data_IF_361740060869
#
_entry.id   IF_361740060869
#
_cell.length_a   1.000
_cell.length_b   1.000
_cell.length_c   1.000
_cell.angle_alpha   90.00
_cell.angle_beta   90.00
_cell.angle_gamma   90.00
#
_symmetry.space_group_name_H-M   'P 1'
#
loop_
_entity.id
_entity.type
_entity.pdbx_description
1 polymer ?
#
# COMPACT_ATOMS: atom_id res chain seq x y z
N UNK A 1 5.52 6.33 0.82
CA UNK A 1 6.53 5.13 0.81
C UNK A 1 7.30 4.41 -0.11
N UNK A 2 7.96 3.43 0.70
CA UNK A 2 8.75 2.85 -1.03
C UNK A 2 8.09 1.86 -1.28
N UNK A 3 7.85 1.22 -2.93
CA UNK A 3 6.65 0.40 -3.72
C UNK A 3 6.89 -0.97 -2.48
N UNK A 4 7.86 -1.60 -2.06
CA UNK A 4 8.13 -2.66 -1.66
C UNK A 4 7.19 -2.89 -0.20
N UNK A 5 7.35 -2.15 0.30
CA UNK A 5 6.35 -1.83 1.80
C UNK A 5 4.61 -1.75 1.23
N UNK A 6 4.39 -1.11 0.02
CA UNK A 6 2.69 -1.16 -0.22
C UNK A 6 2.62 -3.31 -0.63
N UNK A 7 3.53 -3.37 -1.29
CA UNK A 7 3.24 -4.91 -2.00
C UNK A 7 3.41 -5.67 -0.34
N UNK A 8 4.32 -5.39 0.71
CA UNK A 8 4.05 -6.08 1.74
C UNK A 8 2.57 -5.90 2.49
N UNK A 9 2.58 -4.79 2.61
CA UNK A 9 0.91 -4.66 3.55
C UNK A 9 -0.20 -5.23 2.40
N UNK A 10 -0.28 -5.05 1.42
CA UNK A 10 -0.97 -5.98 0.50
C UNK A 10 -0.87 -7.33 0.82
N UNK A 11 0.12 -7.85 0.59
CA UNK A 11 0.05 -9.32 1.15
C UNK A 11 -0.56 -9.91 2.34
N UNK A 12 -0.03 -8.56 3.79
CA UNK A 12 -0.62 -8.79 4.68
C UNK A 12 -1.81 -8.78 4.80
N UNK A 13 -2.90 -7.68 4.60
CA UNK A 13 -4.15 -7.58 3.97
C UNK A 13 -5.06 -8.94 3.54
N UNK A 14 -4.31 -9.58 2.56
CA UNK A 14 -4.47 -10.49 2.45
C UNK A 14 -4.61 -12.16 2.97
N UNK A 15 -3.29 -11.74 3.91
CA UNK A 15 -3.04 -12.92 5.24
C UNK A 15 -4.11 -12.86 5.96
N UNK A 16 -4.47 -11.36 6.71
CA UNK A 16 -5.42 -11.05 7.61
C UNK A 16 -6.55 -11.80 7.50
N UNK A 17 -7.36 -11.36 6.17
CA UNK A 17 -8.59 -11.57 6.09
C UNK A 17 -9.09 -12.96 5.83
N UNK A 18 -7.79 -14.07 5.34
CA UNK A 18 -8.19 -15.83 5.48
C UNK A 18 -7.85 -15.96 6.89
N UNK A 19 -7.28 -15.24 8.05
CA UNK A 19 -7.08 -15.52 9.53
C UNK A 19 -8.57 -15.94 10.23
N UNK A 20 -8.85 -17.43 10.68
CA UNK A 20 -9.98 -17.71 11.41
C UNK A 20 -10.48 -16.72 12.73
N UNK A 21 -10.01 -15.78 13.39
CA UNK A 21 -9.82 -15.01 14.41
C UNK A 21 -10.57 -13.68 13.51
N UNK A 22 -9.95 -13.27 12.77
CA UNK A 22 -10.76 -12.08 11.67
C UNK A 22 -11.78 -12.57 11.31
N UNK A 23 -12.11 -13.88 10.87
CA UNK A 23 -13.53 -14.16 10.57
C UNK A 23 -14.53 -14.50 11.31
N UNK A 24 -13.94 -14.92 12.58
CA UNK A 24 -14.81 -14.77 13.49
C UNK A 24 -15.46 -13.64 14.20
N UNK A 25 -14.90 -12.67 13.98
CA UNK A 25 -15.03 -11.12 14.18
C UNK A 25 -16.36 -10.41 13.15
N UNK A 26 -15.76 -10.79 12.12
CA UNK A 26 -16.20 -10.15 10.55
C UNK A 26 -16.63 -11.32 9.54
N UNK A 27 -18.00 -11.86 9.92
CA UNK A 27 -18.07 -13.02 9.48
C UNK A 27 -18.70 -13.84 7.64
N UNK A 28 -19.11 -11.57 7.61
CA UNK A 28 -19.25 -11.49 6.56
C UNK A 28 -18.32 -10.81 5.69
N UNK A 29 -17.05 -10.56 6.15
CA UNK A 29 -15.91 -10.44 5.26
C UNK A 29 -15.52 -11.53 4.20
N UNK A 30 -15.32 -11.61 2.80
CA UNK A 30 -14.72 -12.50 2.39
C UNK A 30 -13.28 -12.18 2.14
N UNK A 31 -12.21 -13.53 2.07
CA UNK A 31 -11.34 -13.92 1.86
C UNK A 31 -10.76 -12.94 0.51
N UNK A 32 -9.79 -12.08 0.59
CA UNK A 32 -9.10 -11.07 -0.50
C UNK A 32 -8.00 -12.20 -1.05
N UNK A 33 -7.83 -12.38 -2.39
CA UNK A 33 -7.07 -12.88 -3.16
C UNK A 33 -5.63 -11.90 -2.82
N UNK A 34 -4.65 -12.65 -2.68
CA UNK A 34 -3.28 -11.88 -2.32
C UNK A 34 -2.59 -11.61 -3.93
N UNK A 35 -2.67 -11.89 -4.78
CA UNK A 35 -2.17 -11.81 -6.22
C UNK A 35 -3.02 -10.87 -6.91
N UNK A 36 -4.50 -10.24 -6.51
CA UNK A 36 -4.94 -9.29 -7.08
C UNK A 36 -5.15 -8.05 -6.16
N UNK A 37 -4.86 -8.30 -4.02
CA UNK A 37 -4.48 -7.07 -3.52
C UNK A 37 -2.98 -6.35 -4.13
N UNK A 38 -2.13 -7.73 -4.75
CA UNK A 38 -0.58 -7.11 -5.22
C UNK A 38 -1.04 -6.39 -6.72
N UNK A 39 -1.60 -6.94 -7.22
CA UNK A 39 -2.10 -6.77 -8.41
C UNK A 39 -2.58 -5.02 -8.30
N UNK A 40 -3.42 -4.94 -7.50
CA UNK A 40 -4.30 -3.27 -6.96
C UNK A 40 -3.53 -1.97 -6.69
N UNK A 41 -2.42 -3.11 -5.35
CA UNK A 41 -1.12 -2.14 -4.72
C UNK A 41 -0.07 -1.93 -5.84
N UNK A 42 -0.28 -2.63 -7.05
CA UNK A 42 0.81 -2.31 -7.83
C UNK A 42 0.67 -0.88 -9.06
N UNK A 43 -0.69 -0.97 -9.49
CA UNK A 43 -1.54 0.03 -10.08
C UNK A 43 -0.75 0.92 -10.45
N UNK A 44 -1.58 1.86 -9.73
CA UNK A 44 -1.02 3.52 -9.02
C UNK A 44 0.69 3.93 -9.60
N UNK A 45 1.31 2.82 -9.05
CA UNK A 45 3.10 3.32 -9.84
C UNK A 45 3.24 2.89 -10.99
N UNK A 46 2.49 1.42 -11.61
CA UNK A 46 2.75 0.83 -12.64
C UNK A 46 1.93 2.02 -13.65
N UNK A 47 1.34 2.88 -13.77
CA UNK A 47 0.43 3.72 -14.32
C UNK A 47 1.15 5.08 -14.76
N UNK A 48 1.91 5.84 -12.92
CA UNK A 48 1.93 6.98 -12.97
C UNK A 48 3.51 7.36 -13.16
N UNK A 49 4.18 5.79 -12.69
CA UNK A 49 5.94 5.93 -13.29
C UNK A 49 6.53 6.03 -14.55
N UNK A 50 5.60 5.42 -15.28
CA UNK A 50 6.12 5.45 -16.91
C UNK A 50 5.45 6.93 -17.21
N UNK A 51 4.21 7.16 -16.97
CA UNK A 51 3.86 8.60 -17.50
C UNK A 51 4.76 9.83 -16.89
N UNK A 52 5.13 9.88 -15.65
CA UNK A 52 6.22 10.86 -15.37
C UNK A 52 7.42 11.08 -16.11
N UNK A 53 8.12 9.68 -16.20
CA UNK A 53 9.36 9.21 -16.84
C UNK A 53 9.71 9.50 -18.48
N UNK A 54 8.61 9.36 -18.78
CA UNK A 54 8.03 9.75 -20.75
C UNK A 54 7.48 11.60 -20.29
N UNK A 55 7.25 12.01 -19.47
CA UNK A 55 7.02 13.75 -19.44
C UNK A 55 6.02 13.48 -19.88
N UNK A 56 4.79 12.71 -19.97
CA UNK A 56 3.54 12.94 -20.13
C UNK A 56 2.90 13.54 -19.08
N UNK A 57 2.96 13.91 -17.24
CA UNK A 57 2.67 14.30 -16.69
C UNK A 57 3.93 14.98 -16.01
N UNK A 58 4.05 16.27 -15.13
CA UNK A 58 5.10 16.69 -14.06
C UNK A 58 5.16 16.24 -12.86
N UNK A 59 4.35 15.10 -12.93
CA UNK A 59 4.37 14.72 -11.61
C UNK A 59 4.48 12.88 -11.46
N UNK A 60 4.91 12.03 -10.37
CA UNK A 60 4.85 10.67 -10.29
C UNK A 60 3.57 10.11 -9.23
N UNK A 61 2.98 11.34 -8.71
CA UNK A 61 1.49 11.01 -8.42
C UNK A 61 -0.01 11.83 -9.14
N UNK A 62 -0.52 10.84 -10.05
CA UNK A 62 -1.44 12.00 -11.41
C UNK A 62 -2.21 10.57 -10.91
N UNK A 63 -2.67 9.83 -12.33
CA UNK A 63 -3.23 9.47 -12.97
C UNK A 63 -3.76 8.24 -11.75
N UNK A 64 -3.31 7.36 -11.85
CA UNK A 64 -3.07 5.90 -10.97
C UNK A 64 -3.57 6.44 -9.37
N UNK A 65 -2.37 7.32 -8.77
CA UNK A 65 -3.14 7.85 -7.86
C UNK A 65 -4.28 9.02 -7.33
N UNK A 66 -5.20 9.16 -8.38
CA UNK A 66 -6.45 10.38 -8.09
C UNK A 66 -7.36 9.18 -7.24
N UNK A 67 -7.59 10.13 -6.31
CA UNK A 67 -8.96 9.09 -5.84
C UNK A 67 -10.31 9.50 -6.56
N UNK A 68 -10.07 10.20 -7.95
CA UNK A 68 -11.23 10.01 -8.60
C UNK A 68 -11.87 9.21 -9.03
N UNK A 69 -10.49 8.06 -9.16
CA UNK A 69 -10.75 6.72 -9.56
C UNK A 69 -11.23 5.76 -8.64
N UNK A 70 -11.83 6.18 -7.80
CA UNK A 70 -12.16 5.19 -6.71
C UNK A 70 -14.00 5.05 -7.13
N UNK A 71 -14.85 5.70 -7.22
CA UNK A 71 -16.21 4.98 -8.45
C UNK A 71 -16.12 3.90 -9.42
N UNK A 72 -14.72 3.82 -9.61
CA UNK A 72 -14.37 2.83 -11.33
C UNK A 72 -13.89 2.04 -10.20
N UNK A 73 -13.07 1.83 -8.98
CA UNK A 73 -12.97 0.68 -8.12
C UNK A 73 -14.14 -0.11 -7.38
N UNK A 74 -14.76 0.94 -7.38
CA UNK A 74 -16.18 0.54 -6.45
C UNK A 74 -17.14 -0.44 -7.87
N UNK A 75 -17.33 -0.06 -8.78
CA UNK A 75 -17.47 -0.86 -10.04
C UNK A 75 -16.90 -1.89 -10.35
N UNK A 76 -15.68 -1.89 -10.12
CA UNK A 76 -14.91 -3.12 -10.28
C UNK A 76 -14.96 -3.97 -9.34
N UNK A 77 -15.15 -3.68 -8.17
CA UNK A 77 -15.12 -4.33 -6.76
C UNK A 77 -17.04 -4.95 -6.96
N UNK A 78 -17.64 -4.74 -7.32
CA UNK A 78 -19.27 -4.83 -7.58
C UNK A 78 -19.18 -5.76 -9.26
N UNK A 79 -18.13 -5.83 -9.64
CA UNK A 79 -18.56 -6.55 -11.02
C UNK A 79 -17.79 -7.94 -11.79
N UNK A 80 -17.07 -7.76 -10.21
CA UNK A 80 -15.67 -8.62 -10.86
C UNK A 80 -15.46 -10.02 -9.48
N UNK A 81 -15.05 -11.31 -9.91
CA UNK A 81 -14.75 -11.71 -8.17
C UNK A 81 -13.94 -11.84 -7.80
N UNK A 82 -12.50 -11.14 -7.99
CA UNK A 82 -11.57 -10.32 -7.17
C UNK A 82 -11.59 -8.93 -7.58
N UNK A 83 -12.38 -8.24 -7.66
CA UNK A 83 -12.47 -6.94 -7.95
C UNK A 83 -12.13 -6.47 -6.50
N UNK A 84 -13.02 -6.78 -5.66
CA UNK A 84 -12.90 -6.38 -4.24
C UNK A 84 -11.17 -6.49 -3.74
N UNK A 85 -10.59 -7.48 -4.31
CA UNK A 85 -9.20 -7.52 -3.81
C UNK A 85 -8.50 -5.93 -4.47
N UNK A 86 -8.41 -5.79 -5.72
CA UNK A 86 -7.72 -5.11 -6.08
C UNK A 86 -8.25 -3.86 -5.91
N UNK A 87 -9.56 -3.42 -5.71
CA UNK A 87 -9.75 -1.99 -4.93
C UNK A 87 -9.10 -2.35 -3.62
N UNK A 88 -9.22 -2.82 -2.67
CA UNK A 88 -8.49 -2.98 -1.32
C UNK A 88 -7.17 -2.52 -2.00
N UNK A 89 -6.16 -3.15 -2.84
CA UNK A 89 -5.17 -3.18 -2.83
C UNK A 89 -4.51 -1.89 -3.29
N UNK A 90 -5.39 -1.45 -4.00
CA UNK A 90 -5.31 0.15 -4.46
C UNK A 90 -5.16 1.25 -3.57
N UNK A 91 -6.52 1.21 -2.82
CA UNK A 91 -6.84 1.55 -2.15
C UNK A 91 -6.01 2.17 -0.89
N UNK A 92 -5.57 0.74 -0.07
CA UNK A 92 -3.98 0.26 0.70
C UNK A 92 -2.94 1.11 0.49
N UNK A 93 -2.65 1.26 -1.52
CA UNK A 93 -1.66 2.06 -1.77
C UNK A 93 -1.48 3.64 -1.76
N UNK A 94 -2.84 3.86 -2.05
CA UNK A 94 -2.71 5.64 -1.62
C UNK A 94 -2.97 5.81 -0.72
N UNK A 95 -3.82 5.19 0.49
CA UNK A 95 -3.70 5.27 1.77
C UNK A 95 -2.17 5.24 2.66
N UNK A 96 -1.32 4.53 2.12
CA UNK A 96 0.23 4.36 2.95
C UNK A 96 1.08 5.66 2.39
N UNK A 97 0.50 6.24 0.87
CA UNK A 97 1.37 7.42 0.30
C UNK A 97 0.57 8.49 1.02
N UNK A 98 -0.22 8.44 1.16
CA UNK A 98 -1.14 9.37 2.07
C UNK A 98 -0.33 9.72 3.37
N UNK A 99 -0.44 8.80 4.17
CA UNK A 99 -0.19 8.74 5.71
C UNK A 99 1.34 8.71 5.65
N UNK A 100 2.17 9.06 4.56
CA UNK A 100 3.88 8.89 3.98
C UNK A 100 3.71 10.48 4.40
N UNK A 101 3.04 11.07 3.04
CA UNK A 101 3.28 12.33 3.14
C UNK A 101 2.56 13.34 4.17
N UNK A 102 1.94 13.20 5.19
CA UNK A 102 1.25 13.56 6.42
C UNK A 102 2.09 13.55 7.30
N UNK A 103 2.62 11.92 7.82
CA UNK A 103 4.09 12.07 8.39
C UNK A 103 5.00 12.70 8.53
N UNK A 104 5.36 13.00 7.25
CA UNK A 104 6.81 14.03 6.79
C UNK A 104 5.96 15.51 6.48
N UNK A 105 5.04 15.94 7.32
CA UNK A 105 4.66 16.99 7.86
C UNK A 105 4.00 17.79 6.82
N UNK A 106 3.78 17.16 5.56
CA UNK A 106 3.46 18.19 4.54
C UNK A 106 1.96 17.32 4.28
N UNK A 107 1.15 17.72 4.85
CA UNK A 107 -0.42 17.30 4.73
C UNK A 107 -1.00 17.87 3.89
N UNK A 108 -0.56 19.42 3.66
CA UNK A 108 -1.38 19.94 2.56
C UNK A 108 -0.85 19.32 1.28
N UNK A 109 -0.02 18.70 0.91
CA UNK A 109 0.29 17.94 -0.71
C UNK A 109 -0.79 16.85 -0.81
N UNK A 110 -1.89 16.30 0.47
CA UNK A 110 -2.71 15.25 0.17
C UNK A 110 -4.13 15.42 -0.49
N UNK A 111 -3.90 16.89 -1.26
CA UNK A 111 -4.54 16.97 -2.29
C UNK A 111 -4.38 16.88 -2.91
N UNK A 112 -3.10 16.18 -4.05
CA UNK A 112 -2.47 15.23 -4.79
C UNK A 112 -3.65 14.01 -5.20
N UNK A 113 -4.32 13.35 -4.28
CA UNK A 113 -5.51 12.75 -4.88
C UNK A 113 -6.63 13.36 -5.22
N UNK A 114 -6.79 14.75 -5.06
CA UNK A 114 -7.80 15.18 -6.01
C UNK A 114 -7.10 15.40 -7.52
N UNK A 115 -6.28 14.86 -7.72
CA UNK A 115 -5.62 15.22 -9.51
C UNK A 115 -6.64 14.68 -10.29
N UNK A 116 -6.69 15.54 -11.75
CA UNK A 116 -6.14 16.73 -12.13
C UNK A 116 -6.70 18.65 -11.09
N UNK A 117 -8.09 17.80 -10.73
CA UNK A 117 -8.37 19.01 -10.17
C UNK A 117 -7.68 19.98 -9.75
N UNK A 118 -6.87 19.60 -8.34
CA UNK A 118 -6.47 20.43 -7.61
C UNK A 118 -4.39 20.38 -7.98
N UNK A 119 -3.79 21.62 -8.15
CA UNK A 119 -2.73 21.20 -8.08
C UNK A 119 -2.36 20.97 -6.48
N UNK A 120 -0.87 20.51 -6.23
CA UNK A 120 0.05 20.33 -5.48
C UNK A 120 1.10 21.51 -5.38
N UNK A 121 1.15 22.04 -3.99
CA UNK A 121 1.25 23.40 -3.98
C UNK A 121 2.83 23.64 -3.88
N UNK A 122 3.06 21.72 -3.84
CA UNK A 122 4.88 21.91 -3.71
C UNK A 122 5.47 20.12 -4.27
N UNK A 123 5.16 20.09 -5.54
CA UNK A 123 5.70 18.95 -5.66
C UNK A 123 6.72 18.76 -5.82
N UNK A 124 7.35 17.62 -5.12
CA UNK A 124 8.83 16.77 -5.01
C UNK A 124 9.56 17.01 -6.45
N UNK A 125 8.43 16.11 -7.55
CA UNK A 125 9.29 16.19 -8.48
C UNK A 125 10.08 15.59 -9.04
N UNK A 126 10.91 14.83 -7.92
CA UNK A 126 12.13 13.52 -8.10
C UNK A 126 11.35 12.41 -8.86
N UNK A 127 12.07 11.42 -9.46
CA UNK A 127 12.26 10.59 -10.00
C UNK A 127 12.21 9.42 -8.82
N UNK A 128 11.74 8.03 -8.68
CA UNK A 128 11.97 6.98 -7.64
C UNK A 128 13.00 6.76 -7.34
N UNK A 129 14.05 6.73 -8.49
CA UNK A 129 15.64 6.60 -7.71
C UNK A 129 16.26 7.48 -6.65
N UNK A 130 16.11 8.74 -7.24
CA UNK A 130 16.20 9.94 -6.48
C UNK A 130 15.85 9.89 -5.28
N UNK A 131 14.07 9.93 -5.07
CA UNK A 131 13.06 9.58 -4.06
C UNK A 131 13.87 8.73 -2.84
N UNK A 132 14.00 7.39 -3.65
CA UNK A 132 14.98 6.48 -2.62
C UNK A 132 16.01 7.24 -1.48
N UNK A 133 17.21 8.03 -1.84
CA UNK A 133 18.05 8.89 -1.29
C UNK A 133 17.76 9.83 -0.30
N UNK A 134 16.83 10.45 -1.33
CA UNK A 134 16.21 12.03 -0.25
C UNK A 134 15.01 11.04 0.64
N UNK A 135 14.24 9.94 0.85
CA UNK A 135 13.70 9.33 1.56
C UNK A 135 14.41 9.04 3.02
N UNK A 136 15.79 8.84 2.79
CA UNK A 136 16.45 8.18 3.98
C UNK A 136 16.30 9.41 5.58
N UNK A 137 16.43 8.79 6.53
CA UNK A 137 16.12 9.58 7.98
C UNK A 137 15.25 10.71 7.61
N UNK A 138 13.94 10.66 7.02
CA UNK A 138 12.33 10.85 7.03
C UNK A 138 11.82 10.27 8.14
N UNK A 139 10.96 11.00 9.09
CA UNK A 139 10.13 10.31 10.16
C UNK A 139 9.59 9.36 9.08
N UNK A 140 8.66 9.57 8.17
CA UNK A 140 8.17 8.48 7.58
C UNK A 140 9.20 6.91 7.30
N UNK A 141 10.67 7.25 6.99
CA UNK A 141 11.34 6.31 6.78
C UNK A 141 11.74 5.44 8.21
N UNK A 142 11.59 5.88 9.53
CA UNK A 142 11.85 5.78 10.26
C UNK A 142 10.40 4.63 10.28
N UNK A 143 9.35 5.15 10.16
CA UNK A 143 7.90 4.24 10.21
C UNK A 143 8.08 2.90 9.74
N UNK A 144 8.40 3.14 8.36
CA UNK A 144 8.77 2.09 7.44
C UNK A 144 9.43 1.36 7.99
N UNK A 145 10.66 1.53 8.80
CA UNK A 145 11.56 0.51 8.99
C UNK A 145 10.83 -0.23 10.78
N UNK A 146 10.53 0.52 11.03
CA UNK A 146 9.60 0.05 12.55
C UNK A 146 8.66 -1.09 12.04
N UNK A 147 7.41 -0.90 10.65
CA UNK A 147 6.94 -1.45 10.19
C UNK A 147 7.78 -2.77 9.73
N UNK A 148 8.90 -2.58 9.58
CA UNK A 148 9.37 -3.95 8.68
C UNK A 148 10.25 -4.82 9.77
N UNK A 149 10.90 -4.26 11.09
CA UNK A 149 11.27 -4.49 12.13
C UNK A 149 9.71 -5.72 12.33
N UNK A 150 9.05 -5.01 12.85
CA UNK A 150 7.85 -5.47 13.37
C UNK A 150 7.26 -6.79 12.71
N UNK A 151 7.27 -6.90 11.45
CA UNK A 151 7.02 -7.96 10.35
C UNK A 151 8.02 -9.11 10.74
N UNK A 152 9.51 -8.97 10.73
CA UNK A 152 10.35 -9.84 10.71
C UNK A 152 10.48 -10.49 11.64
N UNK A 153 9.63 -9.46 13.42
CA UNK A 153 9.82 -10.09 14.33
C UNK A 153 8.94 -11.10 14.82
N UNK A 154 7.72 -10.91 13.92
CA UNK A 154 6.72 -11.78 14.07
C UNK A 154 6.62 -12.80 12.96
N UNK A 155 7.31 -13.28 12.61
CA UNK A 155 8.00 -13.84 11.34
C UNK A 155 8.74 -14.84 11.85
N UNK A 156 9.77 -14.00 12.94
CA UNK A 156 11.10 -15.04 13.92
C UNK A 156 9.87 -15.75 14.64
N UNK A 157 9.06 -15.34 15.83
CA UNK A 157 8.19 -15.80 16.72
C UNK A 157 7.27 -16.59 16.67
N UNK A 158 6.74 -16.66 14.95
CA UNK A 158 5.82 -17.88 14.39
C UNK A 158 6.84 -18.93 14.11
N UNK A 159 8.16 -18.81 13.89
CA UNK A 159 9.09 -20.09 13.41
C UNK A 159 9.41 -20.56 14.13
N UNK A 160 9.69 -20.06 15.27
CA UNK A 160 10.16 -20.48 16.61
C UNK A 160 9.73 -20.87 17.56
N UNK A 161 8.29 -20.40 17.86
CA UNK A 161 7.30 -20.76 18.62
C UNK A 161 6.60 -21.45 18.26
N UNK A 162 6.17 -22.44 16.98
CA UNK A 162 5.97 -23.68 16.87
C UNK A 162 7.11 -24.99 16.82
N UNK A 163 8.33 -24.14 16.94
CA UNK A 163 9.55 -25.23 16.82
C UNK A 163 9.54 -26.12 18.78
N UNK A 164 8.77 -25.13 19.56
CA UNK A 164 9.09 -25.51 20.94
C UNK A 164 8.42 -25.82 21.44
N UNK A 165 7.08 -25.87 21.03
CA UNK A 165 5.51 -26.20 20.72
C UNK A 165 5.52 -27.89 20.85
N UNK A 166 6.47 -28.53 19.26
CA UNK A 166 6.22 -30.12 18.80
C UNK A 166 7.49 -30.81 19.52
N UNK A 167 8.36 -30.20 20.45
CA UNK A 167 9.39 -30.80 20.87
C UNK A 167 8.66 -31.12 22.80
N UNK A 168 7.69 -30.09 23.07
CA UNK A 168 7.15 -30.70 23.94
C UNK A 168 6.30 -31.86 24.11
N UNK A 169 5.79 -31.92 23.03
CA UNK A 169 4.77 -33.52 23.01
C UNK A 169 5.23 -34.87 22.23
N UNK A 170 6.56 -34.82 22.78
CA UNK A 170 7.63 -36.28 22.80
C UNK A 170 8.08 -36.72 24.02
#
# INVERSE_FOLDING_TARGET
MLFPTHLFVAGWIGWLSGRSRVRKRLPETPTLSVPWLVAGATLPDAVDKPLGALGVVDTYHSVGHSALLAPLAVAVAARHRHGLAVAVGWGSHLALDTLHIVVNGRAGNAVSLAWPVLKKPDPLGIPPGEFARFYVGTPSFYLEVAIWLTAILLAFRWRFGVGASRNADR
#
